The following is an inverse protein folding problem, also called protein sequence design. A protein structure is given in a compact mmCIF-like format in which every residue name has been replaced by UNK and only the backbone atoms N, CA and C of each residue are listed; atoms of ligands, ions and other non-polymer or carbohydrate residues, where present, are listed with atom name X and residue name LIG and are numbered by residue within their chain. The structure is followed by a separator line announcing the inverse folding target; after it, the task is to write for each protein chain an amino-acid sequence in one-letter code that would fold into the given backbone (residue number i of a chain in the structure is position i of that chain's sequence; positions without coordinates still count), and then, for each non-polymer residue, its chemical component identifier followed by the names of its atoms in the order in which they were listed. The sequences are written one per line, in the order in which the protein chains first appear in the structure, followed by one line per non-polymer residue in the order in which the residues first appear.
data_IF_880912479050
#
_entry.id   IF_880912479050
#
_cell.length_a   1.000
_cell.length_b   1.000
_cell.length_c   1.000
_cell.angle_alpha   90.00
_cell.angle_beta   90.00
_cell.angle_gamma   90.00
#
_symmetry.space_group_name_H-M   'P 1'
#
loop_
_entity.id
_entity.type
_entity.pdbx_description
1 polymer ?
#
# COMPACT_ATOMS: atom_id res chain seq x y z
N UNK A 1 -60.46 40.68 24.78
CA UNK A 1 -60.55 39.10 24.79
C UNK A 1 -59.48 38.60 24.57
N UNK A 2 -58.62 38.09 25.20
CA UNK A 2 -57.48 37.15 25.02
C UNK A 2 -57.71 36.37 24.32
N UNK A 3 -58.01 35.72 22.73
CA UNK A 3 -57.92 34.28 22.23
C UNK A 3 -56.47 33.72 22.46
N UNK A 4 -56.39 32.73 23.13
CA UNK A 4 -55.47 31.73 23.19
C UNK A 4 -55.46 30.70 22.24
N UNK A 5 -54.76 30.80 20.80
CA UNK A 5 -54.65 30.25 19.89
C UNK A 5 -53.39 28.90 20.07
N UNK A 6 -53.89 27.79 21.01
CA UNK A 6 -53.09 26.59 20.99
C UNK A 6 -53.37 25.93 19.78
N UNK A 7 -52.02 26.24 19.08
CA UNK A 7 -50.83 25.20 18.58
C UNK A 7 -51.49 23.66 18.48
N UNK A 8 -51.90 23.69 17.35
CA UNK A 8 -52.17 22.15 16.70
C UNK A 8 -51.30 21.37 15.82
N UNK A 9 -50.12 22.41 15.64
CA UNK A 9 -49.14 21.74 14.81
C UNK A 9 -47.87 21.21 15.19
N UNK A 10 -47.55 20.27 16.73
CA UNK A 10 -46.58 19.52 16.95
C UNK A 10 -46.59 18.37 16.40
N UNK A 11 -47.38 17.13 16.23
CA UNK A 11 -47.24 16.27 15.72
C UNK A 11 -46.56 16.00 14.38
N UNK A 12 -47.18 17.04 13.40
CA UNK A 12 -46.46 17.27 12.01
C UNK A 12 -44.94 17.58 11.94
N UNK A 13 -44.51 18.07 12.76
CA UNK A 13 -43.05 19.34 13.26
C UNK A 13 -42.69 18.10 13.41
N UNK A 14 -42.89 17.21 14.66
CA UNK A 14 -42.17 16.29 14.86
C UNK A 14 -41.78 15.38 13.86
N UNK A 15 -42.84 14.89 12.91
CA UNK A 15 -42.81 14.16 11.68
C UNK A 15 -41.69 14.11 10.66
N UNK A 16 -42.13 15.78 10.33
CA UNK A 16 -41.03 16.02 9.84
C UNK A 16 -39.72 16.67 10.36
N UNK A 17 -39.40 16.61 11.36
CA UNK A 17 -38.38 16.90 11.45
C UNK A 17 -37.46 15.28 12.10
N UNK A 18 -37.97 14.19 12.12
CA UNK A 18 -37.73 13.03 12.33
C UNK A 18 -37.54 12.57 11.00
N UNK A 19 -38.10 12.76 9.76
CA UNK A 19 -37.65 12.55 8.25
C UNK A 19 -36.44 13.20 7.62
N UNK A 20 -36.54 14.60 8.21
CA UNK A 20 -35.16 15.17 7.34
C UNK A 20 -33.97 14.56 8.47
N UNK A 21 -34.10 14.61 9.64
CA UNK A 21 -32.73 13.92 10.71
C UNK A 21 -32.75 12.63 9.85
N UNK A 22 -33.79 11.58 9.11
CA UNK A 22 -33.12 10.05 9.24
C UNK A 22 -33.02 10.02 8.02
N UNK A 23 -33.07 11.38 6.89
CA UNK A 23 -32.38 11.43 5.63
C UNK A 23 -30.94 11.90 6.17
N UNK A 24 -30.83 12.89 6.55
CA UNK A 24 -29.24 13.91 7.09
C UNK A 24 -28.05 12.53 7.57
N UNK A 25 -28.51 11.58 8.46
CA UNK A 25 -27.97 10.74 9.11
C UNK A 25 -27.43 9.79 8.06
N UNK A 26 -28.56 9.12 7.38
CA UNK A 26 -28.18 8.27 6.07
C UNK A 26 -27.19 9.01 5.12
N UNK A 27 -27.55 9.93 4.49
CA UNK A 27 -26.87 10.46 3.79
C UNK A 27 -25.10 10.83 4.53
N UNK A 28 -24.88 10.63 5.89
CA UNK A 28 -23.40 10.95 6.24
C UNK A 28 -23.24 9.20 6.53
N UNK A 29 -23.81 8.35 6.76
CA UNK A 29 -23.51 6.99 6.54
C UNK A 29 -22.56 6.66 5.15
N UNK A 30 -23.50 7.23 4.22
CA UNK A 30 -23.07 6.81 2.76
C UNK A 30 -21.55 7.71 2.47
N UNK A 31 -21.75 8.95 3.21
CA UNK A 31 -20.38 9.50 3.43
C UNK A 31 -18.87 8.72 3.55
N UNK A 32 -19.70 8.51 5.04
CA UNK A 32 -18.69 7.65 5.97
C UNK A 32 -18.04 6.38 5.46
N UNK A 33 -18.90 5.52 4.43
CA UNK A 33 -18.93 4.48 3.90
C UNK A 33 -17.67 4.74 3.02
N UNK A 34 -17.70 5.81 1.69
CA UNK A 34 -17.04 5.93 0.93
C UNK A 34 -15.49 6.81 1.58
N UNK A 35 -15.49 7.50 2.68
CA UNK A 35 -14.52 7.93 3.24
C UNK A 35 -13.47 6.83 3.80
N UNK A 36 -13.72 5.51 4.31
CA UNK A 36 -13.34 4.97 4.89
C UNK A 36 -12.43 4.00 3.94
N UNK A 37 -12.84 4.22 2.42
CA UNK A 37 -12.19 3.40 1.41
C UNK A 37 -10.88 3.46 0.95
N UNK A 38 -11.14 5.13 0.81
CA UNK A 38 -10.74 6.61 0.56
C UNK A 38 -8.80 6.09 1.27
N UNK A 39 -9.53 5.60 2.92
CA UNK A 39 -8.92 6.20 3.59
C UNK A 39 -7.75 4.94 3.68
N UNK A 40 -7.85 3.76 3.64
CA UNK A 40 -7.96 2.30 3.37
C UNK A 40 -6.58 2.52 2.20
N UNK A 41 -6.83 2.58 0.89
CA UNK A 41 -5.94 3.60 -0.34
C UNK A 41 -4.55 3.76 0.14
N UNK A 42 -5.34 5.30 1.05
CA UNK A 42 -4.36 5.79 1.30
C UNK A 42 -3.25 5.36 2.10
N UNK A 43 -3.59 4.58 3.19
CA UNK A 43 -2.44 4.01 4.10
C UNK A 43 -1.70 2.91 3.48
N UNK A 44 -2.55 2.18 2.36
CA UNK A 44 -1.27 0.79 1.95
C UNK A 44 -0.29 1.78 0.94
N UNK A 45 -0.58 2.88 0.45
CA UNK A 45 0.12 3.28 -0.29
C UNK A 45 1.00 4.07 0.29
N UNK A 46 1.01 4.80 1.19
CA UNK A 46 1.93 4.98 2.37
C UNK A 46 2.85 4.29 2.75
N UNK A 47 2.56 2.60 3.36
CA UNK A 47 3.06 1.98 3.70
C UNK A 47 4.02 0.99 2.61
N UNK A 48 3.57 0.98 0.99
CA UNK A 48 4.50 1.28 -0.06
C UNK A 48 5.29 1.83 -0.33
N UNK A 49 5.38 3.40 -0.08
CA UNK A 49 6.37 4.63 0.22
C UNK A 49 7.34 4.07 1.23
N UNK A 50 7.02 3.61 2.55
CA UNK A 50 7.79 3.42 3.26
C UNK A 50 8.70 2.64 3.02
N UNK A 51 7.86 1.19 2.48
CA UNK A 51 8.85 0.05 2.38
C UNK A 51 9.42 0.21 1.53
N UNK A 52 9.27 0.77 0.28
CA UNK A 52 10.20 1.15 -1.28
C UNK A 52 11.34 1.89 -0.73
N UNK A 53 11.15 3.19 0.24
CA UNK A 53 12.44 3.73 0.76
C UNK A 53 13.01 2.80 2.03
N UNK A 54 12.88 2.04 2.69
CA UNK A 54 13.77 0.92 3.43
C UNK A 54 14.27 -0.19 2.29
N UNK A 55 13.66 -0.67 1.38
CA UNK A 55 14.32 -1.09 0.43
C UNK A 55 15.58 -0.54 -0.20
N UNK A 56 15.75 0.38 -0.85
CA UNK A 56 16.60 1.43 -0.98
C UNK A 56 17.25 1.90 0.08
N UNK A 57 17.27 1.78 1.04
CA UNK A 57 18.55 1.82 2.23
C UNK A 57 19.30 0.69 2.25
N UNK A 58 18.79 -0.34 2.00
CA UNK A 58 19.68 -1.17 2.31
C UNK A 58 20.14 -1.48 0.90
N UNK A 59 20.07 -1.36 -0.34
CA UNK A 59 20.64 -1.03 -1.45
C UNK A 59 21.51 -0.39 -1.30
N UNK A 60 21.51 0.81 -1.04
CA UNK A 60 22.49 2.00 -0.87
C UNK A 60 23.74 1.55 0.20
N UNK A 61 23.23 1.07 1.53
CA UNK A 61 24.29 0.80 2.56
C UNK A 61 24.99 -0.76 1.66
N UNK A 62 24.44 -1.24 0.61
CA UNK A 62 25.50 -2.63 0.44
C UNK A 62 25.59 -2.22 -1.08
N UNK A 63 26.34 -1.26 -1.78
CA UNK A 63 26.48 -1.56 -3.13
C UNK A 63 27.75 -2.11 -3.95
N UNK A 64 28.69 -3.19 -2.96
CA UNK A 64 28.92 -4.06 -3.70
C UNK A 64 28.23 -5.41 -3.58
N UNK A 65 27.31 -5.15 -3.51
CA UNK A 65 26.65 -6.79 -3.69
C UNK A 65 25.50 -6.47 -5.18
N UNK A 66 25.01 -5.43 -5.77
CA UNK A 66 24.47 -5.31 -6.60
C UNK A 66 24.46 -6.02 -7.97
N UNK A 67 24.98 -7.55 -7.92
CA UNK A 67 24.94 -8.71 -8.48
C UNK A 67 24.05 -9.44 -8.64
N UNK A 68 22.89 -9.12 -9.81
CA UNK A 68 21.83 -10.10 -9.72
C UNK A 68 21.70 -11.43 -9.37
N UNK A 69 22.57 -12.40 -9.23
CA UNK A 69 22.39 -13.76 -9.06
C UNK A 69 23.05 -14.27 -7.69
N UNK A 70 23.92 -13.24 -6.70
CA UNK A 70 24.55 -13.46 -5.23
C UNK A 70 23.20 -13.88 -4.53
N UNK A 71 23.58 -14.75 -3.12
CA UNK A 71 22.63 -15.18 -2.40
C UNK A 71 22.60 -13.49 -1.41
N UNK A 72 23.41 -13.08 -1.35
CA UNK A 72 23.80 -11.54 -1.10
C UNK A 72 23.20 -10.19 -1.54
N UNK A 73 22.52 -10.53 -2.61
CA UNK A 73 22.30 -9.59 -3.36
C UNK A 73 20.84 -8.62 -3.04
N UNK A 74 20.77 -7.36 -3.39
CA UNK A 74 19.26 -6.49 -2.39
C UNK A 74 18.34 -6.37 -3.69
N UNK A 75 19.08 -7.31 -5.00
CA UNK A 75 17.93 -7.20 -6.17
C UNK A 75 17.13 -8.62 -6.12
N UNK A 76 15.91 -8.54 -6.88
CA UNK A 76 15.26 -9.98 -7.07
C UNK A 76 14.63 -9.43 -7.77
N UNK A 77 13.65 -10.80 -8.78
CA UNK A 77 12.66 -10.62 -9.55
C UNK A 77 11.37 -11.14 -8.43
N UNK A 78 10.87 -11.61 -7.66
CA UNK A 78 10.01 -11.89 -7.28
C UNK A 78 10.13 -11.61 -5.28
N UNK A 79 9.14 -11.56 -4.74
CA UNK A 79 8.98 -11.03 -3.37
C UNK A 79 10.09 -12.29 -2.81
N UNK A 80 11.32 -11.78 -1.89
CA UNK A 80 11.69 -13.02 -1.04
C UNK A 80 10.89 -13.88 0.20
N UNK A 81 11.49 -14.62 0.22
CA UNK A 81 11.11 -16.02 1.21
C UNK A 81 11.12 -14.40 2.92
N UNK A 82 10.20 -14.86 3.61
CA UNK A 82 10.22 -14.06 4.87
C UNK A 82 11.03 -14.98 5.88
N UNK A 83 11.93 -13.76 6.74
CA UNK A 83 12.62 -14.78 7.49
C UNK A 83 12.19 -15.45 8.70
N UNK A 84 12.66 -16.37 9.50
CA UNK A 84 11.78 -17.42 10.25
C UNK A 84 11.95 -16.83 11.52
N UNK A 85 12.72 -16.04 12.50
CA UNK A 85 13.04 -15.39 13.46
C UNK A 85 12.68 -14.14 13.86
N UNK A 86 12.49 -13.45 15.10
CA UNK A 86 12.85 -11.97 14.79
C UNK A 86 13.84 -10.86 14.25
N UNK A 87 13.02 -10.08 13.59
CA UNK A 87 13.83 -8.90 12.70
C UNK A 87 14.35 -8.09 14.04
N UNK A 88 15.47 -8.63 14.82
CA UNK A 88 15.57 -7.63 15.82
C UNK A 88 17.06 -8.16 16.53
N UNK A 89 17.60 -8.75 15.85
CA UNK A 89 18.89 -9.11 15.87
C UNK A 89 20.06 -8.44 14.56
N UNK A 90 21.01 -7.83 14.62
CA UNK A 90 21.87 -8.01 13.64
C UNK A 90 22.48 -9.05 13.26
N UNK A 91 22.10 -9.31 11.92
CA UNK A 91 22.32 -10.72 11.31
C UNK A 91 23.98 -10.81 10.92
N UNK A 92 24.22 -11.90 10.83
CA UNK A 92 25.87 -12.65 10.97
C UNK A 92 26.19 -11.52 9.46
N UNK A 93 27.14 -10.83 10.02
CA UNK A 93 27.54 -10.13 9.09
C UNK A 93 28.19 -10.96 7.11
N UNK A 94 28.15 -12.20 7.52
CA UNK A 94 27.98 -13.29 6.04
C UNK A 94 26.76 -13.42 5.34
N UNK A 95 25.45 -12.91 5.85
CA UNK A 95 24.23 -13.20 5.09
C UNK A 95 23.41 -11.71 5.76
N UNK A 96 23.93 -11.06 5.93
CA UNK A 96 23.88 -9.53 6.49
C UNK A 96 22.01 -8.96 5.16
N UNK A 97 22.73 -9.17 4.49
CA UNK A 97 21.62 -8.52 3.05
C UNK A 97 20.64 -9.57 3.05
N UNK A 98 20.61 -10.82 2.63
CA UNK A 98 19.80 -11.85 2.40
C UNK A 98 18.62 -11.83 3.90
N UNK A 99 19.50 -11.37 5.20
CA UNK A 99 18.50 -11.14 6.47
C UNK A 99 18.02 -10.26 6.69
N UNK A 100 18.12 -9.78 6.00
CA UNK A 100 17.72 -7.82 5.86
C UNK A 100 16.50 -7.61 5.25
N UNK A 101 16.95 -8.50 3.37
CA UNK A 101 15.88 -8.63 2.76
C UNK A 101 14.59 -9.64 3.46
N UNK A 102 14.76 -10.38 3.96
CA UNK A 102 13.79 -11.69 4.55
C UNK A 102 13.09 -11.11 5.35
N UNK A 103 13.77 -10.17 6.57
CA UNK A 103 12.63 -9.28 7.50
C UNK A 103 11.98 -7.85 6.82
N UNK A 104 12.18 -7.48 5.51
CA UNK A 104 12.06 -6.37 5.18
C UNK A 104 10.51 -7.19 4.50
N UNK A 105 10.84 -8.18 4.15
CA UNK A 105 9.91 -9.28 2.98
C UNK A 105 8.50 -9.81 4.10
N UNK A 106 8.80 -9.77 5.41
CA UNK A 106 8.05 -10.04 6.43
C UNK A 106 7.04 -9.15 6.60
N UNK A 107 7.89 -7.85 6.78
CA UNK A 107 6.94 -6.23 7.09
C UNK A 107 6.03 -6.39 5.57
N UNK A 108 6.40 -6.47 4.68
CA UNK A 108 5.81 -6.16 3.30
C UNK A 108 4.62 -7.68 3.67
N UNK A 109 4.66 -8.46 3.81
CA UNK A 109 3.49 -9.39 3.83
C UNK A 109 2.37 -9.15 4.94
N UNK A 110 2.90 -8.04 5.92
CA UNK A 110 2.30 -7.99 7.04
C UNK A 110 1.31 -6.54 6.88
N UNK A 111 1.91 -5.75 6.15
CA UNK A 111 1.43 -4.55 5.99
C UNK A 111 0.58 -4.69 3.89
N UNK A 112 0.99 -5.07 3.47
CA UNK A 112 0.65 -4.96 1.90
C UNK A 112 -0.16 -6.35 1.91
N UNK A 113 -1.38 -6.20 1.62
CA UNK A 113 -2.65 -7.45 1.72
C UNK A 113 -2.53 -8.11 0.55
N UNK A 114 -2.17 -9.35 0.11
CA UNK A 114 -2.18 -9.94 -1.06
C UNK A 114 -1.15 -10.18 -1.12
N UNK A 115 0.01 -9.78 -1.14
CA UNK A 115 1.74 -9.97 -0.97
C UNK A 115 1.99 -11.24 -1.64
N UNK A 116 1.55 -12.18 -1.29
CA UNK A 116 2.19 -13.39 -1.56
C UNK A 116 1.50 -14.10 -2.91
N UNK A 117 0.22 -13.26 -2.98
CA UNK A 117 -0.73 -13.71 -4.87
C UNK A 117 0.21 -13.04 -5.37
N UNK A 118 0.97 -11.47 -5.43
CA UNK A 118 1.24 -10.79 -5.86
C UNK A 118 2.88 -10.54 -6.05
N UNK A 119 3.26 -12.02 -5.56
CA UNK A 119 4.87 -11.63 -5.19
C UNK A 119 5.61 -11.50 -6.55
N UNK A 120 4.85 -12.09 -7.81
CA UNK A 120 5.53 -11.55 -9.08
C UNK A 120 5.78 -9.90 -9.45
N UNK A 121 4.98 -9.75 -8.74
CA UNK A 121 4.90 -7.63 -9.13
C UNK A 121 5.68 -7.56 -7.88
N UNK A 122 6.43 -7.83 -7.16
CA UNK A 122 7.18 -7.57 -6.11
C UNK A 122 8.67 -7.44 -6.69
N UNK A 123 9.20 -6.77 -7.24
CA UNK A 123 10.53 -6.57 -7.46
C UNK A 123 11.37 -5.40 -7.24
N UNK A 124 13.16 -5.79 -6.92
CA UNK A 124 14.13 -4.95 -7.04
C UNK A 124 14.87 -5.13 -8.35
N UNK A 125 15.59 -4.48 -9.02
CA UNK A 125 16.55 -4.23 -9.97
C UNK A 125 16.89 -3.33 -10.64
N UNK A 126 18.42 -3.56 -11.40
CA UNK A 126 18.57 -2.43 -12.25
C UNK A 126 17.77 -2.69 -13.54
N UNK A 127 17.41 -0.64 -13.94
CA UNK A 127 16.60 -0.63 -14.92
C UNK A 127 17.45 0.72 -15.71
N UNK A 128 17.39 0.02 -16.94
CA UNK A 128 17.05 1.03 -18.02
C UNK A 128 16.56 2.08 -18.30
N UNK A 129 15.23 1.32 -18.52
CA UNK A 129 14.00 2.07 -18.83
C UNK A 129 12.36 1.34 -17.88
N UNK A 130 11.61 2.44 -17.50
CA UNK A 130 10.51 1.81 -16.74
C UNK A 130 9.91 0.29 -17.36
N UNK A 131 9.94 -0.23 -16.04
CA UNK A 131 9.72 -1.69 -16.00
C UNK A 131 10.47 -2.79 -16.91
N UNK A 132 11.65 -2.09 -16.93
CA UNK A 132 12.27 -3.11 -17.41
C UNK A 132 13.87 -3.25 -16.57
N UNK A 133 14.16 -4.76 -16.25
CA UNK A 133 15.39 -5.48 -15.54
C UNK A 133 16.47 -5.71 -16.47
N UNK A 134 17.25 -4.78 -16.57
CA UNK A 134 18.14 -5.34 -17.28
C UNK A 134 19.91 -5.37 -16.08
N UNK A 135 20.42 -6.07 -16.27
CA UNK A 135 22.06 -6.03 -15.13
C UNK A 135 23.07 -5.16 -15.57
N UNK A 136 22.77 -4.01 -16.82
CA UNK A 136 23.57 -3.04 -17.50
C UNK A 136 23.28 -1.55 -17.05
N UNK A 137 22.39 -1.40 -16.24
CA UNK A 137 21.70 -0.19 -16.23
C UNK A 137 22.03 0.77 -14.57
N UNK A 138 22.07 2.03 -14.83
CA UNK A 138 22.66 3.24 -14.10
C UNK A 138 21.30 3.29 -12.79
N UNK A 139 20.54 2.79 -12.91
CA UNK A 139 19.08 3.50 -12.29
C UNK A 139 18.71 1.79 -11.61
N UNK A 140 18.10 2.25 -10.01
CA UNK A 140 17.48 0.94 -9.75
C UNK A 140 15.67 1.01 -9.65
N UNK A 141 15.00 0.06 -9.97
CA UNK A 141 14.21 0.32 -10.35
C UNK A 141 13.52 -0.93 -9.03
N UNK A 142 12.44 -0.47 -8.21
CA UNK A 142 11.75 -0.64 -6.94
C UNK A 142 10.20 -0.81 -7.51
N UNK A 143 9.16 -2.05 -7.41
CA UNK A 143 8.02 -1.75 -7.68
C UNK A 143 7.48 -3.00 -6.41
N UNK A 144 6.33 -2.45 -5.45
CA UNK A 144 5.27 -3.14 -4.96
C UNK A 144 3.96 -3.18 -5.47
N UNK A 145 3.67 -4.38 -4.66
CA UNK A 145 2.14 -4.70 -5.57
C UNK A 145 1.60 -4.99 -4.21
N UNK A 146 0.33 -4.87 -4.43
CA UNK A 146 -0.63 -4.94 -2.95
C UNK A 146 -2.56 -4.81 -3.36
N UNK A 147 -3.19 -5.88 -2.96
CA UNK A 147 -4.54 -6.35 -3.66
C UNK A 147 -5.34 -4.37 -3.06
N UNK A 148 -6.09 -4.53 -4.77
CA UNK A 148 -7.02 -3.23 -4.95
C UNK A 148 -8.07 -2.90 -3.55
N UNK A 149 -8.66 -2.23 -3.19
CA UNK A 149 -9.54 -2.26 -2.09
C UNK A 149 -10.72 -0.96 -3.40
N UNK A 150 -11.59 -2.13 -3.81
CA UNK A 150 -12.46 -1.24 -5.18
C UNK A 150 -11.52 -1.16 -6.24
N UNK A 151 -11.97 0.06 -6.82
CA UNK A 151 -11.81 0.23 -8.18
C UNK A 151 -10.85 1.46 -8.16
N UNK A 152 -9.90 1.87 -7.49
CA UNK A 152 -9.40 2.68 -7.36
C UNK A 152 -7.96 2.68 -7.76
N UNK A 153 -7.28 2.09 -7.58
CA UNK A 153 -5.76 1.62 -8.44
C UNK A 153 -6.14 2.48 -9.86
N UNK A 154 -5.09 3.18 -10.25
CA UNK A 154 -4.66 4.32 -11.23
C UNK A 154 -3.68 3.34 -12.23
N UNK A 155 -4.49 1.81 -12.70
CA UNK A 155 -3.44 1.27 -14.02
C UNK A 155 -3.95 1.82 -15.09
N UNK A 156 -3.03 1.84 -16.29
CA UNK A 156 -3.07 2.18 -17.86
C UNK A 156 -3.69 1.15 -18.30
N UNK A 157 -4.98 0.78 -18.18
CA UNK A 157 -5.71 -0.53 -18.35
C UNK A 157 -7.00 -0.33 -17.97
N UNK A 158 -7.96 -0.63 -19.02
CA UNK A 158 -9.63 -0.72 -18.46
C UNK A 158 -10.22 -2.47 -17.77
N UNK A 159 -10.00 -2.46 -17.15
CA UNK A 159 -10.19 -3.68 -16.34
C UNK A 159 -10.22 -3.21 -14.79
N UNK A 160 -11.35 -3.90 -13.99
CA UNK A 160 -10.97 -3.56 -12.48
C UNK A 160 -10.08 -3.95 -11.80
N UNK A 161 -8.76 -3.09 -11.02
CA UNK A 161 -7.27 -3.67 -10.90
C UNK A 161 -7.41 -5.02 -9.98
N UNK A 162 -7.22 -6.04 -10.23
CA UNK A 162 -7.00 -6.94 -9.19
C UNK A 162 -5.99 -6.65 -7.79
N UNK A 163 -5.08 -5.67 -8.26
CA UNK A 163 -3.87 -5.17 -7.47
C UNK A 163 -3.67 -3.67 -7.79
N UNK A 164 -3.25 -3.26 -6.94
CA UNK A 164 -2.52 -1.57 -6.96
C UNK A 164 -1.29 -1.88 -7.51
N UNK A 165 0.04 -1.12 -7.65
CA UNK A 165 1.72 -1.18 -7.70
C UNK A 165 2.22 0.15 -7.57
N UNK A 166 2.86 0.41 -6.34
CA UNK A 166 3.51 1.11 -6.48
C UNK A 166 5.11 1.09 -6.93
N UNK A 167 5.64 1.96 -7.62
CA UNK A 167 6.93 1.87 -8.72
C UNK A 167 7.72 3.37 -8.49
N UNK A 168 8.95 2.57 -8.19
CA UNK A 168 10.11 3.81 -7.91
C UNK A 168 10.97 3.85 -8.79
N UNK A 169 11.95 4.70 -9.42
CA UNK A 169 13.25 4.56 -9.67
C UNK A 169 14.22 5.32 -9.51
N UNK A 170 15.22 5.18 -9.03
CA UNK A 170 16.14 6.13 -8.59
C UNK A 170 17.72 5.87 -9.53
N UNK A 171 18.71 7.06 -9.83
CA UNK A 171 19.62 6.65 -10.04
C UNK A 171 21.16 6.28 -9.21
N UNK A 172 21.70 5.86 -8.56
CA UNK A 172 22.39 5.38 -8.08
C UNK A 172 23.92 6.18 -8.37
#
# INVERSE_FOLDING_TARGET
MNHRDMRGFSLLEVLITILLTAIGILGMVAMQGRAIQYTQDSVQRTQAVILASELLEIVRTNPGSLEADSDDSPLFASLPTSANGDCLEAGNPTTLVGDQLACWARKVRLLLPGADEFGNQIYSCLSSAPGTCNDNAAAIEIQLAWRAVGNECPQAGDSTPEFCTYRFRTQI
#
